data_IF_727914020672
#
_entry.id   IF_727914020672
#
_cell.length_a   1.000
_cell.length_b   1.000
_cell.length_c   1.000
_cell.angle_alpha   90.00
_cell.angle_beta   90.00
_cell.angle_gamma   90.00
#
_symmetry.space_group_name_H-M   'P 1'
#
loop_
_entity.id
_entity.type
_entity.pdbx_description
1 polymer ?
#
# COMPACT_ATOMS: atom_id res chain seq x y z
N UNK A 1 -8.08 8.22 17.64
CA UNK A 1 -6.71 8.24 17.92
C UNK A 1 -6.29 8.41 18.99
N UNK A 2 -5.91 7.76 19.68
CA UNK A 2 -4.93 7.78 21.55
C UNK A 2 -4.16 9.28 21.20
N UNK A 3 -4.31 10.15 21.47
CA UNK A 3 -3.59 11.21 21.46
C UNK A 3 -2.24 11.08 21.04
N UNK A 4 -1.29 11.11 19.86
CA UNK A 4 0.31 10.85 20.43
C UNK A 4 0.66 11.67 21.44
N UNK A 5 0.86 11.80 22.70
CA UNK A 5 1.08 12.48 23.61
C UNK A 5 2.74 12.98 23.27
N UNK A 6 3.52 12.05 22.66
CA UNK A 6 5.25 12.77 21.91
C UNK A 6 5.28 12.17 20.85
N UNK A 7 5.82 13.34 19.89
CA UNK A 7 6.27 13.06 18.46
C UNK A 7 6.86 11.93 18.40
N UNK A 8 6.38 11.24 17.29
CA UNK A 8 7.22 10.05 16.86
C UNK A 8 8.42 10.37 16.17
N UNK A 9 9.86 9.73 16.79
CA UNK A 9 11.06 9.84 16.29
C UNK A 9 11.49 8.87 15.49
N UNK A 10 12.48 9.31 15.15
CA UNK A 10 13.64 9.03 13.82
C UNK A 10 14.44 7.50 14.32
N UNK A 11 15.37 7.94 15.23
CA UNK A 11 15.68 6.88 16.17
C UNK A 11 14.88 6.59 17.59
N UNK A 12 14.50 5.59 17.35
CA UNK A 12 13.61 4.64 18.66
C UNK A 12 14.16 3.60 19.30
N UNK A 13 13.74 3.65 20.62
CA UNK A 13 13.71 2.22 21.39
C UNK A 13 13.82 1.12 20.79
N UNK A 14 14.21 -0.30 20.90
CA UNK A 14 13.58 -1.35 20.70
C UNK A 14 12.16 -1.74 21.62
N UNK A 15 11.61 -1.46 22.22
CA UNK A 15 9.90 -1.93 23.22
C UNK A 15 9.46 -0.73 21.76
N UNK A 16 9.31 -0.13 20.93
CA UNK A 16 8.46 1.00 19.88
C UNK A 16 8.89 -0.21 18.78
N UNK A 17 9.73 -1.30 18.71
CA UNK A 17 9.52 -1.70 18.17
C UNK A 17 8.74 -3.25 18.23
N UNK A 18 8.84 -3.44 19.27
CA UNK A 18 7.87 -4.60 19.93
C UNK A 18 6.22 -3.92 19.62
N UNK A 19 6.10 -2.98 20.09
CA UNK A 19 4.83 -2.34 20.30
C UNK A 19 4.54 -2.36 19.01
N UNK A 20 4.94 -1.84 18.07
CA UNK A 20 4.73 -1.61 16.68
C UNK A 20 4.19 -3.01 15.55
N UNK A 21 4.87 -4.57 16.03
CA UNK A 21 4.73 -5.85 15.61
C UNK A 21 3.51 -6.17 16.51
N UNK A 22 3.18 -5.97 17.88
CA UNK A 22 1.74 -6.55 18.31
C UNK A 22 1.03 -6.02 18.20
N UNK A 23 1.08 -4.60 17.70
CA UNK A 23 -0.46 -3.46 16.97
C UNK A 23 -0.51 -4.34 16.02
N UNK A 24 0.32 -4.38 14.59
CA UNK A 24 0.11 -5.48 13.67
C UNK A 24 -0.72 -6.34 13.83
N UNK A 25 -0.54 -7.28 14.92
CA UNK A 25 -0.81 -8.97 15.20
C UNK A 25 -2.08 -8.11 15.89
N UNK A 26 -2.27 -7.55 16.63
CA UNK A 26 -3.99 -7.03 17.50
C UNK A 26 -4.64 -6.26 16.40
N UNK A 27 -4.30 -5.46 15.62
CA UNK A 27 -5.29 -4.67 14.28
C UNK A 27 -5.81 -6.35 13.42
N UNK A 28 -5.35 -7.10 13.10
CA UNK A 28 -5.73 -8.23 12.51
C UNK A 28 -6.31 -8.97 12.77
N UNK A 29 -5.72 -9.87 14.29
CA UNK A 29 -6.72 -11.00 15.05
C UNK A 29 -7.76 -10.33 15.64
N UNK A 30 -8.08 -9.20 16.00
CA UNK A 30 -9.87 -8.49 16.56
C UNK A 30 -10.67 -8.50 15.50
N UNK A 31 -10.20 -8.99 14.06
CA UNK A 31 -11.27 -8.56 13.04
C UNK A 31 -11.97 -10.48 13.26
N UNK A 32 -11.78 -11.34 13.88
CA UNK A 32 -11.76 -12.58 13.30
C UNK A 32 -12.88 -13.05 14.40
N UNK A 33 -12.84 -11.83 16.05
CA UNK A 33 -14.06 -12.44 17.16
C UNK A 33 -15.82 -11.35 16.51
N UNK A 34 -15.00 -10.48 15.27
CA UNK A 34 -15.94 -9.71 14.76
C UNK A 34 -16.90 -10.73 13.05
N UNK A 35 -15.90 -11.45 12.20
CA UNK A 35 -16.41 -12.79 11.42
C UNK A 35 -17.35 -13.54 11.70
N UNK A 36 -18.97 -13.05 11.33
CA UNK A 36 -19.52 -14.04 12.00
C UNK A 36 -19.50 -15.38 11.40
N UNK A 37 -18.59 -15.48 10.31
CA UNK A 37 -17.61 -16.86 9.59
C UNK A 37 -16.85 -17.85 10.77
N UNK A 38 -16.56 -16.94 11.85
CA UNK A 38 -15.58 -17.74 12.15
C UNK A 38 -16.34 -18.04 14.00
N UNK A 39 -17.39 -17.15 14.16
CA UNK A 39 -17.44 -17.34 15.55
C UNK A 39 -17.92 -18.92 15.74
N UNK A 40 -18.36 -19.43 15.13
CA UNK A 40 -18.36 -21.02 14.90
C UNK A 40 -17.05 -21.78 15.37
N UNK A 41 -16.27 -21.36 15.81
CA UNK A 41 -14.55 -21.89 15.42
C UNK A 41 -13.90 -21.17 16.45
N UNK A 42 -13.10 -22.25 17.41
CA UNK A 42 -12.52 -22.41 18.53
C UNK A 42 -11.22 -22.13 18.17
N UNK A 43 -10.68 -20.71 18.62
CA UNK A 43 -9.22 -20.53 18.51
C UNK A 43 -8.32 -20.81 19.79
N UNK A 44 -7.30 -21.68 19.48
CA UNK A 44 -6.36 -21.67 20.54
C UNK A 44 -5.17 -20.57 20.45
N UNK A 45 -5.08 -20.16 22.27
CA UNK A 45 -4.01 -19.58 22.09
C UNK A 45 -2.77 -20.71 22.09
N UNK A 46 -1.53 -20.28 21.65
CA UNK A 46 -0.36 -20.61 21.51
C UNK A 46 0.04 -20.49 22.92
N UNK A 47 0.05 -20.53 24.27
CA UNK A 47 0.53 -20.75 25.81
C UNK A 47 -0.47 -22.47 25.97
N UNK A 48 -1.76 -22.10 25.35
CA UNK A 48 -2.44 -23.21 26.11
C UNK A 48 -2.37 -24.42 25.16
N UNK A 49 -1.97 -24.57 23.80
CA UNK A 49 -1.40 -25.55 23.45
C UNK A 49 0.24 -25.90 23.60
N UNK A 50 0.82 -25.16 24.09
CA UNK A 50 2.09 -25.45 25.01
C UNK A 50 2.13 -26.41 26.25
N UNK A 51 0.92 -25.73 27.06
CA UNK A 51 0.98 -25.91 28.52
C UNK A 51 0.23 -27.55 27.96
N UNK A 52 -0.69 -27.91 26.98
CA UNK A 52 -0.83 -29.36 26.68
C UNK A 52 -0.06 -30.69 26.41
N UNK A 53 0.25 -31.47 27.41
CA UNK A 53 0.40 -33.05 27.29
C UNK A 53 0.25 -33.83 26.17
N UNK A 54 -1.08 -33.62 25.49
CA UNK A 54 -1.86 -34.33 25.19
C UNK A 54 -1.96 -33.71 23.26
N UNK A 55 -1.42 -34.95 22.56
CA UNK A 55 -1.64 -34.67 21.04
C UNK A 55 -3.36 -34.23 21.13
N UNK A 56 -3.82 -33.22 20.00
CA UNK A 56 -4.84 -32.36 19.90
C UNK A 56 -5.08 -32.77 18.09
N UNK A 57 -5.65 -33.34 17.41
CA UNK A 57 -6.07 -32.85 16.59
C UNK A 57 -7.54 -32.25 16.14
N UNK A 58 -6.96 -31.33 14.76
CA UNK A 58 -7.91 -30.46 14.41
C UNK A 58 -7.95 -29.18 15.01
N UNK A 59 -6.85 -28.40 15.40
CA UNK A 59 -6.24 -27.42 16.15
C UNK A 59 -6.49 -26.29 15.20
N UNK A 60 -7.19 -24.84 15.87
CA UNK A 60 -7.10 -23.57 14.83
C UNK A 60 -6.58 -22.77 15.66
N UNK A 61 -5.27 -21.97 15.23
CA UNK A 61 -4.41 -21.02 15.88
C UNK A 61 -4.65 -19.50 14.91
N UNK A 62 -4.45 -18.24 15.69
CA UNK A 62 -3.94 -17.20 14.81
C UNK A 62 -2.83 -16.89 15.19
N UNK A 63 -1.94 -16.56 14.18
CA UNK A 63 -0.62 -16.68 14.47
C UNK A 63 0.10 -15.62 13.31
N UNK A 64 1.48 -14.57 13.95
CA UNK A 64 2.09 -14.21 12.90
C UNK A 64 3.47 -14.77 12.82
N UNK A 65 3.92 -15.23 11.28
CA UNK A 65 4.64 -16.14 10.87
C UNK A 65 5.85 -15.61 10.95
N UNK A 66 6.75 -16.11 11.50
CA UNK A 66 8.05 -16.19 11.59
C UNK A 66 9.25 -17.25 11.09
N UNK A 67 10.35 -16.95 10.53
CA UNK A 67 11.58 -17.56 10.09
C UNK A 67 12.65 -17.62 11.13
N UNK A 68 12.79 -18.58 11.46
CA UNK A 68 14.41 -18.33 12.72
C UNK A 68 16.01 -18.71 11.56
N UNK A 69 15.35 -20.05 11.50
CA UNK A 69 16.18 -20.29 10.42
C UNK A 69 15.88 -21.03 8.77
N UNK A 70 16.31 -21.13 7.93
CA UNK A 70 16.19 -21.66 6.95
C UNK A 70 15.11 -23.02 6.54
N UNK A 71 13.95 -23.01 6.64
CA UNK A 71 13.14 -23.74 6.78
C UNK A 71 12.59 -24.24 7.78
N UNK A 72 12.46 -23.49 9.21
CA UNK A 72 12.33 -23.46 10.08
C UNK A 72 11.41 -22.28 10.65
N UNK A 73 10.30 -22.63 10.51
CA UNK A 73 8.85 -21.53 10.55
C UNK A 73 8.20 -21.85 11.87
N UNK A 74 8.29 -20.97 12.79
CA UNK A 74 7.38 -20.73 13.90
C UNK A 74 5.75 -19.90 13.35
N UNK A 75 5.36 -20.23 14.31
CA UNK A 75 3.48 -18.51 14.56
C UNK A 75 4.04 -18.37 15.83
N UNK A 76 3.58 -17.08 16.12
CA UNK A 76 3.77 -15.99 17.27
C UNK A 76 2.12 -15.45 17.43
N UNK A 77 2.15 -15.69 18.69
CA UNK A 77 0.79 -14.74 19.40
C UNK A 77 0.89 -13.84 20.29
N UNK A 78 -0.01 -13.06 21.12
CA UNK A 78 0.74 -12.48 22.24
C UNK A 78 1.17 -13.13 23.11
N UNK A 79 0.85 -14.52 23.54
CA UNK A 79 1.67 -15.40 24.44
C UNK A 79 2.33 -16.46 24.21
N UNK A 80 2.95 -16.74 23.35
CA UNK A 80 4.27 -17.72 23.14
C UNK A 80 4.48 -17.42 21.15
N UNK A 81 5.93 -18.39 21.11
CA UNK A 81 6.05 -19.10 19.93
C UNK A 81 6.09 -20.58 19.91
N UNK A 82 5.52 -20.81 18.80
CA UNK A 82 6.00 -22.46 18.56
C UNK A 82 5.83 -23.01 16.90
N UNK A 83 6.59 -23.66 17.37
CA UNK A 83 7.14 -24.29 15.64
C UNK A 83 6.14 -25.08 15.14
N UNK A 84 5.90 -25.13 13.83
CA UNK A 84 5.06 -25.13 12.60
C UNK A 84 6.05 -25.67 11.55
N UNK A 85 5.01 -26.99 10.96
CA UNK A 85 5.62 -27.52 9.93
C UNK A 85 4.84 -27.66 8.71
N UNK A 86 5.02 -27.10 7.73
CA UNK A 86 4.28 -27.44 6.20
C UNK A 86 5.15 -28.41 5.27
N UNK A 87 3.70 -28.98 4.80
CA UNK A 87 4.06 -30.37 4.50
C UNK A 87 3.66 -30.09 2.89
N UNK A 88 4.07 -31.34 1.97
CA UNK A 88 3.25 -31.43 0.37
C UNK A 88 2.10 -31.12 0.33
N UNK A 89 1.30 -32.01 1.29
CA UNK A 89 0.08 -31.48 1.23
C UNK A 89 -1.05 -30.39 1.81
N UNK A 90 0.13 -29.22 2.92
CA UNK A 90 -0.85 -28.19 3.34
C UNK A 90 -1.56 -27.60 2.58
N UNK A 91 -2.23 -26.75 2.74
CA UNK A 91 -3.12 -26.04 1.59
C UNK A 91 -3.29 -24.85 1.86
N UNK A 92 -2.47 -24.11 1.30
CA UNK A 92 -2.61 -22.41 1.21
C UNK A 92 -3.48 -22.17 0.47
N UNK A 93 -4.41 -20.90 1.09
CA UNK A 93 -5.30 -20.24 0.07
C UNK A 93 -5.05 -19.11 -0.79
N UNK A 94 -6.27 -19.03 -1.32
CA UNK A 94 -5.48 -17.59 -2.76
C UNK A 94 -4.87 -16.26 -1.72
N UNK A 95 -3.62 -16.18 -1.47
CA UNK A 95 -2.94 -15.16 -0.66
C UNK A 95 -1.45 -15.04 -0.63
N UNK A 96 -0.72 -14.41 -0.32
CA UNK A 96 0.97 -14.55 -0.71
C UNK A 96 1.17 -14.02 1.19
N UNK A 97 2.03 -15.51 1.57
CA UNK A 97 2.13 -15.35 2.88
C UNK A 97 3.67 -15.35 3.07
N UNK A 98 3.76 -14.38 3.60
CA UNK A 98 5.77 -13.73 4.00
C UNK A 98 5.86 -13.90 5.29
N UNK A 99 7.29 -13.87 5.74
CA UNK A 99 7.61 -13.62 7.04
C UNK A 99 6.63 -12.11 7.38
N UNK A 100 6.56 -12.29 9.05
CA UNK A 100 5.02 -11.46 9.50
C UNK A 100 3.71 -11.49 9.08
N UNK A 101 3.53 -12.17 8.04
CA UNK A 101 2.26 -12.53 8.10
C UNK A 101 1.12 -13.29 9.09
N UNK A 102 0.31 -12.26 9.24
CA UNK A 102 -0.87 -12.92 10.13
C UNK A 102 -1.55 -13.54 9.57
N UNK A 103 -1.84 -14.75 10.18
CA UNK A 103 -2.70 -15.58 9.71
C UNK A 103 -3.41 -16.88 10.51
N UNK A 104 -4.67 -17.64 9.66
CA UNK A 104 -5.44 -18.47 10.54
C UNK A 104 -4.42 -19.74 10.20
N UNK A 105 -4.33 -20.94 11.31
CA UNK A 105 -3.24 -22.08 10.61
C UNK A 105 -4.22 -22.94 11.61
N UNK A 106 -4.43 -24.15 10.86
CA UNK A 106 -5.46 -25.33 10.70
C UNK A 106 -4.36 -26.51 10.62
N UNK A 107 -4.40 -27.11 11.74
CA UNK A 107 -3.38 -28.40 11.77
C UNK A 107 -3.17 -29.44 13.28
N UNK A 108 -2.83 -30.70 13.41
CA UNK A 108 -2.34 -30.84 14.55
C UNK A 108 -1.11 -30.74 15.33
N UNK A 109 -1.57 -30.45 16.42
CA UNK A 109 -0.75 -30.17 17.64
C UNK A 109 -0.31 -31.38 18.31
N UNK A 110 1.37 -31.43 18.57
CA UNK A 110 1.55 -32.65 19.29
C UNK A 110 3.11 -32.41 19.61
N UNK A 111 3.38 -32.66 20.92
CA UNK A 111 5.02 -32.39 21.46
C UNK A 111 5.34 -30.82 21.15
N UNK A 112 5.09 -29.70 20.98
CA UNK A 112 5.35 -28.70 20.83
C UNK A 112 5.80 -28.24 19.50
N UNK A 113 5.11 -29.01 18.53
CA UNK A 113 5.00 -29.36 16.61
C UNK A 113 3.60 -28.70 16.33
N UNK A 114 3.25 -27.70 15.63
CA UNK A 114 2.11 -27.53 14.64
C UNK A 114 1.64 -28.43 13.27
N UNK A 115 1.67 -29.62 12.82
CA UNK A 115 1.77 -29.88 11.62
C UNK A 115 0.48 -29.14 11.05
N UNK A 116 1.08 -28.30 9.67
CA UNK A 116 -0.11 -27.48 9.59
C UNK A 116 -0.93 -27.91 8.18
N UNK A 117 -2.14 -28.38 8.20
CA UNK A 117 -3.01 -28.76 6.76
C UNK A 117 -3.84 -27.50 6.28
N UNK A 118 -3.93 -26.38 6.68
CA UNK A 118 -4.69 -25.12 6.02
C UNK A 118 -3.59 -24.06 6.51
N UNK A 119 -3.52 -22.92 5.74
CA UNK A 119 -3.68 -21.47 5.87
C UNK A 119 -4.06 -20.80 5.33
N UNK A 120 -5.19 -19.77 5.95
CA UNK A 120 -5.86 -19.26 5.45
C UNK A 120 -5.47 -17.43 5.92
N UNK A 121 -5.95 -16.64 5.04
CA UNK A 121 -5.75 -14.93 5.75
C UNK A 121 -6.96 -15.06 6.73
N UNK A 122 -6.61 -13.61 7.43
CA UNK A 122 -7.77 -13.17 8.52
C UNK A 122 -9.07 -12.85 7.05
N UNK A 123 -10.19 -12.66 6.99
CA UNK A 123 -11.43 -12.50 6.69
C UNK A 123 -11.33 -10.67 6.77
N UNK A 124 -11.37 -10.18 5.43
CA UNK A 124 -11.45 -8.95 5.14
C UNK A 124 -12.43 -8.17 5.84
N UNK A 125 -12.36 -7.26 6.29
CA UNK A 125 -13.59 -6.39 7.23
C UNK A 125 -13.91 -5.13 6.18
N UNK A 126 -15.06 -4.70 5.76
CA UNK A 126 -15.19 -3.05 5.27
C UNK A 126 -14.91 -2.42 5.82
N UNK A 127 -14.58 -0.90 5.16
CA UNK A 127 -14.59 0.41 6.12
C UNK A 127 -16.26 0.80 6.79
N UNK A 128 -17.25 0.42 6.14
CA UNK A 128 -18.66 0.36 6.57
C UNK A 128 -18.71 -0.62 7.98
N UNK A 129 -18.05 -1.91 7.84
CA UNK A 129 -18.35 -2.72 8.49
C UNK A 129 -17.88 -2.13 10.34
N UNK A 130 -16.40 -2.11 9.76
CA UNK A 130 -15.12 -1.48 10.71
C UNK A 130 -15.88 0.32 11.18
N UNK A 131 -16.85 1.15 10.44
CA UNK A 131 -16.76 2.44 10.86
C UNK A 131 -18.16 2.13 12.06
N UNK A 132 -19.11 0.56 11.70
CA UNK A 132 -20.51 0.07 12.48
C UNK A 132 -20.35 -0.33 13.65
N UNK A 133 -18.69 -0.38 13.92
CA UNK A 133 -18.42 -0.89 15.32
C UNK A 133 -17.67 0.87 16.66
N UNK A 134 -16.93 0.81 15.55
CA UNK A 134 -16.29 2.04 16.09
C UNK A 134 -16.55 3.40 15.94
N UNK A 135 -17.74 3.56 15.04
CA UNK A 135 -17.73 4.90 14.85
C UNK A 135 -16.95 5.51 13.97
N UNK A 136 -17.84 6.95 13.67
CA UNK A 136 -17.23 7.71 12.60
C UNK A 136 -16.01 8.56 12.51
N UNK A 137 -14.94 8.06 13.88
CA UNK A 137 -13.49 8.85 13.98
C UNK A 137 -13.14 8.96 13.07
N UNK A 138 -12.30 9.85 12.70
CA UNK A 138 -10.97 9.99 11.76
C UNK A 138 -9.77 9.39 11.74
N UNK A 139 -9.77 8.12 11.24
CA UNK A 139 -8.42 7.46 11.60
C UNK A 139 -7.87 7.82 10.40
N UNK A 140 -8.48 8.35 9.32
CA UNK A 140 -7.67 8.74 7.90
C UNK A 140 -6.60 9.69 7.80
N UNK A 141 -6.68 10.94 8.67
CA UNK A 141 -6.09 12.25 8.77
C UNK A 141 -7.05 13.56 8.40
N UNK A 142 -6.30 14.69 8.34
CA UNK A 142 -7.29 15.96 8.11
C UNK A 142 -7.16 16.94 9.47
N UNK A 143 -8.37 17.87 9.05
CA UNK A 143 -8.47 18.47 10.29
C UNK A 143 -9.85 18.49 10.75
N UNK A 144 -10.55 17.50 10.72
CA UNK A 144 -11.75 17.03 11.31
C UNK A 144 -11.79 15.83 12.17
N UNK A 145 -12.13 15.74 13.04
CA UNK A 145 -12.27 14.94 14.17
C UNK A 145 -13.33 13.55 13.53
N UNK A 146 -13.97 13.54 12.92
CA UNK A 146 -15.25 12.88 12.34
C UNK A 146 -14.82 13.09 10.49
N UNK A 147 -14.86 11.02 10.44
CA UNK A 147 -14.05 10.89 8.98
C UNK A 147 -15.19 11.93 8.21
N UNK A 148 -14.31 12.01 6.86
CA UNK A 148 -14.92 12.63 6.09
C UNK A 148 -16.28 12.02 5.42
N UNK A 149 -16.22 10.74 4.98
CA UNK A 149 -16.39 9.66 4.43
C UNK A 149 -17.95 9.87 4.77
N UNK A 150 -18.72 9.99 6.31
CA UNK A 150 -19.21 10.20 6.84
C UNK A 150 -19.82 11.42 6.86
N UNK A 151 -19.74 12.77 6.10
CA UNK A 151 -20.24 14.13 5.70
C UNK A 151 -20.88 13.75 4.73
N UNK A 152 -22.40 14.03 4.61
CA UNK A 152 -23.66 13.98 3.67
C UNK A 152 -23.54 15.09 2.95
N UNK A 153 -22.61 16.04 3.00
CA UNK A 153 -22.20 17.48 2.00
C UNK A 153 -21.27 16.74 1.19
N UNK A 154 -20.30 16.08 1.39
CA UNK A 154 -19.09 15.82 0.90
C UNK A 154 -19.68 14.94 0.18
N UNK A 155 -20.52 13.45 0.52
CA UNK A 155 -21.33 12.24 -0.47
C UNK A 155 -22.55 13.39 -1.37
N UNK A 156 -22.90 13.95 -1.24
CA UNK A 156 -23.60 14.58 -2.43
C UNK A 156 -22.38 15.33 -3.34
N UNK A 157 -21.57 16.29 -3.29
CA UNK A 157 -20.47 16.81 -3.95
C UNK A 157 -20.19 16.15 -4.41
N UNK A 158 -19.32 14.59 -4.13
CA UNK A 158 -18.84 13.42 -4.92
C UNK A 158 -19.99 13.46 -5.85
N UNK A 159 -21.20 12.85 -5.73
CA UNK A 159 -22.23 12.74 -6.88
C UNK A 159 -22.34 13.34 -8.03
N UNK A 160 -21.82 15.05 -7.66
CA UNK A 160 -22.63 16.12 -8.27
C UNK A 160 -21.42 16.52 -9.31
N UNK A 161 -20.32 16.03 -9.21
CA UNK A 161 -18.93 15.66 -10.19
C UNK A 161 -18.78 14.52 -10.97
N UNK A 162 -19.88 13.98 -11.67
CA UNK A 162 -19.39 12.59 -12.17
C UNK A 162 -18.20 12.64 -12.85
N UNK A 163 -17.68 14.00 -13.82
CA UNK A 163 -16.82 13.44 -14.82
C UNK A 163 -15.93 14.11 -14.07
N UNK A 164 -15.31 13.88 -12.80
CA UNK A 164 -14.10 13.97 -12.20
C UNK A 164 -13.45 12.66 -12.13
N UNK A 165 -12.24 13.36 -12.67
CA UNK A 165 -10.48 12.21 -12.83
C UNK A 165 -9.68 12.11 -12.18
N UNK A 166 -9.09 11.75 -11.52
CA UNK A 166 -7.99 11.66 -10.67
C UNK A 166 -6.63 10.63 -12.07
N UNK A 167 -5.42 11.06 -12.44
CA UNK A 167 -4.62 10.49 -13.33
C UNK A 167 -3.62 9.86 -12.36
N UNK A 168 -3.04 8.88 -12.32
CA UNK A 168 -2.25 7.75 -11.91
C UNK A 168 -0.78 7.16 -12.52
N UNK A 169 0.33 7.87 -12.08
CA UNK A 169 1.55 7.17 -13.23
C UNK A 169 1.92 7.04 -11.94
N UNK A 170 3.47 5.74 -12.64
CA UNK A 170 4.42 5.48 -11.72
C UNK A 170 5.65 5.14 -12.43
N UNK A 171 6.92 5.44 -12.00
CA UNK A 171 8.28 5.43 -12.39
C UNK A 171 8.23 6.16 -13.37
N UNK A 172 7.81 7.67 -13.31
CA UNK A 172 8.25 8.78 -14.85
C UNK A 172 9.73 9.17 -14.64
N UNK A 173 10.29 8.60 -14.78
CA UNK A 173 11.79 8.75 -15.16
C UNK A 173 11.87 10.48 -16.46
N UNK A 174 12.48 11.20 -15.49
CA UNK A 174 12.11 12.50 -16.36
C UNK A 174 13.47 12.80 -16.98
N UNK A 175 14.53 12.09 -16.81
CA UNK A 175 16.07 11.57 -17.61
C UNK A 175 16.09 11.54 -19.04
N UNK A 176 14.61 10.55 -19.11
CA UNK A 176 14.48 9.76 -20.47
C UNK A 176 13.34 11.18 -21.61
N UNK A 177 14.06 11.13 -22.67
CA UNK A 177 13.09 12.25 -23.68
C UNK A 177 12.13 11.55 -24.31
N UNK A 178 11.95 10.40 -24.37
CA UNK A 178 10.55 10.00 -24.49
C UNK A 178 9.88 10.06 -23.55
N UNK A 179 10.01 9.82 -22.60
CA UNK A 179 8.54 9.76 -21.42
C UNK A 179 8.35 11.48 -21.14
N UNK A 180 9.37 12.59 -21.46
CA UNK A 180 9.36 13.63 -21.11
C UNK A 180 8.35 14.39 -22.69
N UNK A 181 8.46 13.76 -23.82
CA UNK A 181 7.60 13.39 -24.70
C UNK A 181 5.97 12.80 -24.45
N UNK A 182 5.93 11.88 -24.25
CA UNK A 182 5.00 11.18 -23.70
C UNK A 182 3.89 12.23 -22.43
N UNK A 183 4.51 12.46 -21.61
CA UNK A 183 3.86 13.61 -20.39
C UNK A 183 3.24 14.62 -21.06
N UNK A 184 4.26 15.21 -22.42
CA UNK A 184 3.76 16.78 -23.12
C UNK A 184 2.08 16.06 -23.52
N UNK A 185 2.17 14.91 -24.43
CA UNK A 185 1.09 14.85 -25.31
C UNK A 185 -0.18 14.67 -24.06
N UNK A 186 0.34 13.59 -23.06
CA UNK A 186 -0.96 13.48 -22.19
C UNK A 186 -1.59 14.63 -21.18
N UNK A 187 -0.52 15.68 -21.12
CA UNK A 187 -1.08 16.91 -20.47
C UNK A 187 -1.89 17.69 -21.71
N UNK A 188 -1.45 17.82 -23.02
CA UNK A 188 -1.75 17.86 -24.06
C UNK A 188 -3.56 17.69 -24.49
N UNK A 189 -3.44 16.56 -23.91
CA UNK A 189 -4.75 15.56 -23.99
C UNK A 189 -5.82 15.41 -23.31
N UNK A 190 -5.49 16.28 -21.82
CA UNK A 190 -6.30 16.56 -20.66
C UNK A 190 -6.33 17.88 -20.62
N UNK A 191 -5.78 18.45 -21.79
CA UNK A 191 -5.95 20.38 -21.58
C UNK A 191 -7.16 20.83 -21.46
N UNK A 192 -8.01 19.92 -22.60
CA UNK A 192 -9.48 19.96 -23.07
C UNK A 192 -10.64 19.69 -21.88
N UNK A 193 -10.13 18.53 -21.20
CA UNK A 193 -11.27 18.08 -19.98
C UNK A 193 -9.94 17.70 -18.62
N UNK A 194 -9.79 18.94 -18.05
CA UNK A 194 -8.57 18.87 -17.06
C UNK A 194 -9.18 18.25 -15.64
N UNK A 195 -8.32 17.34 -15.21
CA UNK A 195 -8.36 16.27 -14.21
C UNK A 195 -8.17 17.27 -13.16
N UNK A 196 -9.14 16.50 -11.95
CA UNK A 196 -8.73 16.99 -10.46
C UNK A 196 -7.55 16.89 -10.06
N UNK A 197 -6.62 15.81 -10.38
CA UNK A 197 -5.51 15.65 -10.06
C UNK A 197 -4.58 14.85 -10.98
N UNK A 198 -3.03 15.07 -11.00
CA UNK A 198 -2.16 14.27 -11.43
C UNK A 198 -1.43 13.84 -10.56
N UNK A 199 -1.62 12.52 -10.18
CA UNK A 199 -0.22 11.70 -9.02
C UNK A 199 0.81 10.87 -9.79
N UNK A 200 1.90 12.20 -9.82
CA UNK A 200 3.28 11.62 -10.42
C UNK A 200 4.02 10.62 -9.04
N UNK A 201 3.86 9.04 -9.19
CA UNK A 201 4.84 8.53 -8.70
C UNK A 201 6.15 8.41 -8.83
N UNK A 202 7.27 8.81 -7.91
CA UNK A 202 8.91 7.77 -8.78
C UNK A 202 8.99 6.77 -9.22
N UNK A 203 9.99 5.98 -9.48
CA UNK A 203 11.22 7.04 -9.21
C UNK A 203 11.76 7.96 -10.70
N UNK A 204 11.88 9.11 -10.19
CA UNK A 204 11.79 10.44 -11.43
C UNK A 204 13.09 10.47 -12.03
N UNK A 205 13.76 9.19 -11.74
CA UNK A 205 14.99 9.29 -12.39
C UNK A 205 15.46 7.69 -12.82
N UNK A 206 15.75 7.12 -14.14
CA UNK A 206 16.34 5.55 -14.38
C UNK A 206 17.85 5.45 -13.77
N UNK A 207 18.62 6.53 -13.56
CA UNK A 207 19.79 6.03 -13.29
C UNK A 207 20.12 6.58 -11.43
N UNK A 208 19.49 5.27 -10.80
CA UNK A 208 19.62 5.86 -9.30
C UNK A 208 20.69 5.75 -8.55
N UNK A 209 21.06 6.33 -7.38
CA UNK A 209 22.40 6.54 -6.60
C UNK A 209 23.89 6.77 -7.56
N UNK A 210 23.55 7.55 -8.39
CA UNK A 210 24.84 7.80 -9.39
C UNK A 210 25.10 9.19 -8.83
N UNK A 211 26.76 9.85 -9.52
CA UNK A 211 27.10 10.88 -9.22
C UNK A 211 26.36 12.10 -9.55
N UNK A 212 25.88 11.85 -10.92
CA UNK A 212 25.22 12.60 -11.93
C UNK A 212 23.51 12.91 -11.64
N UNK A 213 23.25 11.84 -10.82
CA UNK A 213 21.26 11.63 -10.48
C UNK A 213 20.72 12.69 -10.23
N UNK A 214 21.31 13.79 -9.66
CA UNK A 214 20.95 14.94 -8.63
C UNK A 214 20.67 16.11 -10.03
N UNK A 215 21.87 15.70 -10.41
CA UNK A 215 22.09 17.33 -12.10
C UNK A 215 20.69 16.56 -13.28
N UNK A 216 20.57 15.36 -13.19
CA UNK A 216 19.42 14.94 -14.31
C UNK A 216 18.29 15.24 -13.59
N UNK A 217 18.42 14.95 -12.48
CA UNK A 217 17.38 15.39 -11.49
C UNK A 217 16.37 16.52 -11.14
N UNK A 218 17.39 17.32 -10.79
CA UNK A 218 17.10 19.09 -11.51
C UNK A 218 17.04 19.65 -13.22
N UNK A 219 17.72 19.12 -13.67
CA UNK A 219 17.27 19.07 -15.05
C UNK A 219 15.85 18.38 -15.43
N UNK A 220 15.26 17.02 -15.34
CA UNK A 220 14.19 16.36 -15.31
C UNK A 220 12.79 17.81 -14.71
N UNK A 221 13.34 17.95 -13.45
CA UNK A 221 12.12 18.52 -12.91
C UNK A 221 11.70 20.25 -13.63
N UNK A 222 12.91 20.52 -13.77
CA UNK A 222 12.73 21.88 -13.98
C UNK A 222 12.63 21.65 -15.92
N UNK A 223 12.81 20.53 -16.76
CA UNK A 223 11.95 20.27 -18.01
C UNK A 223 10.13 20.60 -17.72
N UNK A 224 10.05 19.63 -16.80
CA UNK A 224 9.01 19.14 -16.21
C UNK A 224 8.26 20.59 -15.73
N UNK A 225 8.49 21.39 -14.73
CA UNK A 225 7.74 22.24 -14.76
C UNK A 225 7.70 23.28 -15.68
N UNK A 226 8.84 23.79 -16.61
CA UNK A 226 7.91 24.77 -17.88
C UNK A 226 6.89 23.64 -18.82
N UNK A 227 7.20 22.00 -19.06
CA UNK A 227 6.42 21.63 -19.73
C UNK A 227 4.47 22.14 -18.96
N UNK A 228 4.59 22.21 -17.91
CA UNK A 228 3.63 22.34 -17.00
C UNK A 228 2.99 23.83 -16.66
N UNK A 229 3.66 24.81 -17.09
CA UNK A 229 3.90 26.45 -17.47
C UNK A 229 2.73 26.55 -18.59
N UNK A 230 3.47 25.71 -19.24
CA UNK A 230 2.69 25.68 -20.96
C UNK A 230 1.39 25.31 -21.12
N UNK A 231 1.10 24.85 -20.03
CA UNK A 231 -0.30 24.25 -20.06
C UNK A 231 -0.96 25.04 -18.74
N UNK A 232 -0.51 25.47 -18.23
CA UNK A 232 -1.31 26.63 -16.71
C UNK A 232 -2.42 26.89 -17.35
N UNK A 233 -2.99 27.47 -18.15
CA UNK A 233 -4.60 28.16 -17.94
C UNK A 233 -5.35 26.82 -18.13
N UNK A 234 -4.77 25.70 -18.78
CA UNK A 234 -5.44 24.61 -18.86
C UNK A 234 -6.43 24.44 -17.52
N UNK A 235 -5.02 23.57 -16.86
CA UNK A 235 -5.03 23.26 -15.11
C UNK A 235 -5.26 23.98 -14.19
N UNK A 236 -5.77 24.97 -14.05
CA UNK A 236 -5.83 26.27 -12.56
C UNK A 236 -6.52 25.87 -12.16
N UNK A 237 -7.81 24.38 -11.59
CA UNK A 237 -8.10 23.90 -11.21
C UNK A 237 -7.57 22.71 -10.22
N UNK A 238 -6.65 22.00 -11.21
CA UNK A 238 -5.74 21.01 -11.15
C UNK A 238 -4.92 20.69 -10.40
N UNK A 239 -4.82 19.65 -9.65
CA UNK A 239 -3.45 19.25 -8.65
C UNK A 239 -2.13 18.52 -9.02
N UNK A 240 -1.09 19.01 -9.22
CA UNK A 240 0.20 18.07 -9.24
C UNK A 240 0.84 17.17 -8.07
N UNK A 241 0.06 15.93 -7.77
CA UNK A 241 0.99 15.79 -6.49
C UNK A 241 2.42 14.68 -7.03
N UNK A 242 3.10 15.05 -6.65
CA UNK A 242 4.97 13.76 -6.67
C UNK A 242 5.02 13.23 -5.24
N UNK A 243 4.88 12.00 -5.58
CA UNK A 243 5.18 10.99 -4.70
C UNK A 243 6.76 10.54 -4.66
N UNK A 244 7.62 10.11 -3.83
CA UNK A 244 8.79 9.91 -3.79
C UNK A 244 9.13 8.42 -3.94
N UNK A 245 9.72 7.86 -5.10
CA UNK A 245 9.90 6.13 -5.25
C UNK A 245 11.17 6.02 -4.40
N UNK A 246 11.28 4.05 -4.42
CA UNK A 246 12.50 4.11 -3.68
C UNK A 246 14.01 4.46 -3.83
N UNK A 247 14.03 5.02 -5.01
CA UNK A 247 15.53 5.34 -5.78
C UNK A 247 15.77 6.45 -5.90
N UNK A 248 14.78 7.80 -5.55
CA UNK A 248 14.97 9.02 -5.71
C UNK A 248 15.80 9.23 -3.87
N UNK A 249 16.03 10.41 -4.63
CA UNK A 249 16.91 10.97 -2.96
C UNK A 249 16.56 11.39 -1.74
N UNK A 250 16.15 10.71 -1.54
CA UNK A 250 15.48 10.55 0.37
C UNK A 250 16.42 9.77 1.19
N UNK A 251 15.27 8.97 2.16
CA UNK A 251 16.05 8.13 2.74
C UNK A 251 15.70 6.91 2.30
N UNK A 252 16.52 5.90 2.05
CA UNK A 252 17.22 4.80 1.43
C UNK A 252 15.98 3.94 2.00
N UNK A 253 15.59 3.13 1.30
CA UNK A 253 14.98 1.95 1.66
C UNK A 253 13.92 1.75 2.70
N UNK A 254 13.77 2.93 3.51
CA UNK A 254 12.98 2.97 4.78
C UNK A 254 11.69 3.66 4.42
N UNK A 255 10.78 3.20 5.65
CA UNK A 255 9.23 3.49 5.44
C UNK A 255 9.04 4.18 6.70
N UNK A 256 8.07 5.35 6.50
CA UNK A 256 7.82 6.19 5.74
C UNK A 256 8.79 7.05 5.11
N UNK A 257 9.22 7.59 3.68
CA UNK A 257 10.04 8.69 3.31
C UNK A 257 9.20 10.11 3.25
N UNK A 258 10.18 10.85 3.63
CA UNK A 258 9.62 12.11 3.48
C UNK A 258 9.58 12.76 1.44
N UNK A 259 9.12 14.32 1.73
CA UNK A 259 9.34 14.57 0.16
C UNK A 259 11.06 14.44 -0.53
N UNK A 260 11.34 14.67 -1.31
CA UNK A 260 12.29 15.11 -1.81
C UNK A 260 12.97 16.30 -1.60
N UNK A 261 13.95 16.08 -2.01
CA UNK A 261 14.65 17.60 -1.96
C UNK A 261 14.59 19.07 -2.32
N UNK A 262 13.98 20.36 -1.21
CA UNK A 262 13.44 21.17 -1.81
C UNK A 262 14.18 22.07 -3.14
N UNK A 263 15.26 21.98 -3.40
CA UNK A 263 16.16 22.32 -4.31
C UNK A 263 15.64 21.64 -5.52
N UNK A 264 14.59 20.86 -5.73
CA UNK A 264 14.17 20.04 -6.88
C UNK A 264 12.96 21.20 -7.20
N UNK A 265 12.44 21.76 -6.24
CA UNK A 265 11.07 22.25 -6.39
C UNK A 265 11.17 23.71 -6.44
N UNK A 266 12.21 24.60 -6.94
CA UNK A 266 12.22 26.13 -6.90
C UNK A 266 11.71 26.38 -8.28
N UNK A 267 11.22 25.60 -9.25
CA UNK A 267 10.76 25.79 -10.85
C UNK A 267 9.32 25.91 -10.66
N UNK A 268 8.55 25.28 -9.60
CA UNK A 268 7.21 24.55 -9.33
C UNK A 268 6.99 26.08 -8.93
N UNK A 269 7.60 26.45 -8.25
CA UNK A 269 6.98 27.74 -7.13
C UNK A 269 6.58 28.96 -7.32
N UNK A 270 6.11 28.64 -8.99
CA UNK A 270 5.16 29.96 -9.61
C UNK A 270 3.91 28.64 -10.54
N UNK A 271 3.75 27.41 -10.13
CA UNK A 271 2.83 26.65 -10.59
C UNK A 271 1.82 26.34 -9.50
N UNK A 272 0.73 27.04 -9.42
CA UNK A 272 0.17 26.92 -8.50
C UNK A 272 -0.59 24.82 -8.55
N UNK A 273 -1.04 24.74 -7.33
CA UNK A 273 -1.64 23.32 -7.26
C UNK A 273 -0.83 22.38 -6.73
N UNK A 274 0.87 22.26 -6.94
CA UNK A 274 1.94 21.31 -6.81
C UNK A 274 2.15 20.95 -5.16
N UNK A 275 1.98 19.73 -5.10
CA UNK A 275 2.08 19.14 -3.73
C UNK A 275 3.40 18.03 -3.92
N UNK A 276 4.52 18.41 -2.80
CA UNK A 276 5.23 17.30 -3.11
C UNK A 276 5.38 16.54 -1.74
N UNK A 277 4.62 15.05 -1.60
CA UNK A 277 4.50 14.64 -0.89
C UNK A 277 4.98 13.38 -0.46
N UNK A 278 5.21 13.33 0.83
CA UNK A 278 5.70 11.80 1.32
C UNK A 278 5.13 10.87 0.81
N UNK A 279 6.24 9.50 1.35
CA UNK A 279 5.50 7.82 0.09
C UNK A 279 5.35 7.36 1.74
N UNK A 280 4.52 6.45 2.07
CA UNK A 280 2.84 6.55 1.66
C UNK A 280 2.27 8.46 2.00
N UNK A 281 1.30 8.30 1.04
CA UNK A 281 0.38 9.80 1.56
C UNK A 281 -1.14 9.30 1.42
N UNK A 282 -1.64 9.80 2.03
CA UNK A 282 -3.18 9.82 2.25
C UNK A 282 -3.65 10.97 1.29
N UNK A 283 -4.69 10.63 0.04
CA UNK A 283 -5.14 11.94 -0.39
C UNK A 283 -6.83 11.80 -0.40
N UNK A 284 -7.49 12.74 0.79
CA UNK A 284 -9.32 12.50 0.81
C UNK A 284 -9.71 13.38 -0.48
N UNK A 285 -10.93 12.66 -1.16
CA UNK A 285 -11.31 13.94 -2.29
C UNK A 285 -12.75 13.08 -2.02
N UNK A 286 -13.27 13.90 -1.25
CA UNK A 286 -14.97 14.78 -0.51
C UNK A 286 -15.25 13.46 0.35
N UNK A 287 -16.02 12.34 0.20
CA UNK A 287 -16.00 11.01 1.18
C UNK A 287 -14.87 9.97 1.14
N UNK A 288 -14.21 9.94 -0.21
CA UNK A 288 -13.15 9.19 -0.41
C UNK A 288 -12.05 9.25 0.10
N UNK A 289 -11.53 8.17 0.41
CA UNK A 289 -10.38 7.85 1.29
C UNK A 289 -8.98 6.85 0.38
N UNK A 290 -8.38 7.75 -0.33
CA UNK A 290 -6.96 7.23 -1.33
C UNK A 290 -5.85 6.91 0.04
N UNK A 291 -5.20 5.78 -0.62
CA UNK A 291 -3.70 5.81 -0.41
C UNK A 291 -2.99 5.37 -1.53
N UNK A 292 -1.74 6.03 -1.36
CA UNK A 292 -0.92 5.79 -2.54
C UNK A 292 0.30 5.69 -1.56
N UNK A 293 1.39 4.51 -2.21
CA UNK A 293 2.38 4.08 -2.10
C UNK A 293 2.93 3.74 -3.00
N UNK A 294 4.26 4.41 -3.19
CA UNK A 294 5.22 3.82 -4.29
C UNK A 294 6.45 2.97 -3.66
N UNK A 295 5.94 1.77 -3.99
CA UNK A 295 7.28 0.57 -3.82
C UNK A 295 6.83 -0.57 -4.29
N UNK A 296 8.47 -2.01 -5.11
CA UNK A 296 7.94 -3.01 -5.27
C UNK A 296 7.56 -3.68 -4.78
N UNK A 297 6.56 -3.72 -4.33
CA UNK A 297 6.08 -4.49 -3.55
C UNK A 297 5.94 -6.13 -3.82
N UNK A 298 5.08 -6.06 -4.83
CA UNK A 298 5.29 -7.60 -5.28
C UNK A 298 6.09 -8.71 -5.69
N UNK A 299 6.50 -8.23 -6.11
CA UNK A 299 7.90 -8.54 -6.49
C UNK A 299 8.98 -8.82 -5.01
N UNK A 300 8.95 -8.31 -4.42
CA UNK A 300 9.43 -8.61 -2.70
C UNK A 300 8.26 -9.63 -2.52
N UNK A 301 6.99 -9.49 -2.14
CA UNK A 301 6.27 -10.51 -1.57
C UNK A 301 6.32 -11.55 -2.28
N UNK A 302 6.83 -12.07 -3.29
CA UNK A 302 6.52 -13.44 -4.33
C UNK A 302 7.83 -13.92 -3.88
N UNK A 303 9.16 -12.83 -4.02
CA UNK A 303 10.71 -13.37 -3.30
C UNK A 303 10.66 -14.04 -1.90
N UNK A 304 9.60 -13.28 -1.10
CA UNK A 304 9.55 -13.74 0.44
C UNK A 304 8.70 -14.49 0.94
N UNK A 305 7.85 -15.28 -0.12
CA UNK A 305 6.90 -16.21 0.06
C UNK A 305 6.86 -17.62 0.35
N UNK A 306 6.27 -18.03 1.54
CA UNK A 306 6.05 -19.09 2.04
C UNK A 306 5.66 -20.17 1.21
N UNK A 307 4.27 -19.96 0.37
CA UNK A 307 3.99 -20.69 -0.29
C UNK A 307 3.86 -20.53 -2.01
N UNK A 308 3.65 -21.45 -2.93
CA UNK A 308 3.55 -21.08 -4.07
C UNK A 308 2.43 -20.08 -4.95
N UNK A 309 2.57 -19.53 -5.57
CA UNK A 309 1.16 -18.69 -6.42
C UNK A 309 1.39 -18.66 -7.53
N UNK A 310 0.29 -18.93 -8.41
CA UNK A 310 0.38 -19.80 -9.99
C UNK A 310 0.34 -18.06 -10.11
N UNK A 311 0.97 -17.40 -11.48
CA UNK A 311 1.34 -16.46 -11.65
C UNK A 311 0.42 -15.55 -12.45
N UNK A 312 -0.67 -16.29 -12.83
CA UNK A 312 -1.67 -15.60 -13.34
C UNK A 312 -2.70 -15.09 -12.26
N UNK A 313 -2.40 -15.42 -10.66
CA UNK A 313 -3.51 -14.69 -9.22
C UNK A 313 -2.33 -13.90 -9.00
N UNK A 314 -1.55 -13.73 -9.30
CA UNK A 314 -0.51 -12.64 -8.26
C UNK A 314 -1.43 -11.58 -8.03
N UNK A 315 -2.32 -10.44 -9.12
CA UNK A 315 -2.56 -9.21 -8.54
C UNK A 315 -4.18 -9.81 -7.71
N UNK A 316 -4.50 -10.68 -7.81
CA UNK A 316 -6.44 -10.75 -7.23
C UNK A 316 -5.35 -11.34 -5.67
N UNK A 317 -4.24 -12.22 -5.56
CA UNK A 317 -3.57 -12.61 -4.30
C UNK A 317 -2.88 -11.73 -3.67
N UNK A 318 -2.14 -10.53 -4.10
CA UNK A 318 -1.51 -9.47 -3.54
C UNK A 318 -2.62 -8.42 -3.11
N UNK A 319 -3.85 -7.83 -4.03
CA UNK A 319 -4.78 -7.38 -3.37
C UNK A 319 -5.57 -8.15 -2.20
N UNK A 320 -5.49 -9.24 -2.07
CA UNK A 320 -6.31 -10.17 -1.09
C UNK A 320 -5.35 -9.72 0.01
N UNK A 321 -4.12 -10.04 0.24
CA UNK A 321 -3.09 -10.22 1.17
C UNK A 321 -2.79 -8.84 1.72
N UNK A 322 -2.17 -7.73 0.74
CA UNK A 322 -2.36 -6.21 1.37
C UNK A 322 -3.44 -6.22 2.55
N UNK A 323 -4.60 -5.86 2.38
CA UNK A 323 -5.80 -6.27 2.62
C UNK A 323 -6.20 -6.74 3.94
N UNK A 324 -5.83 -7.87 3.52
CA UNK A 324 -5.83 -8.69 4.98
C UNK A 324 -4.92 -8.69 5.84
N UNK A 325 -3.84 -7.94 5.45
CA UNK A 325 -2.74 -7.31 6.83
C UNK A 325 -3.05 -6.11 7.67
N UNK A 326 -3.66 -5.39 6.76
CA UNK A 326 -4.23 -4.50 6.87
C UNK A 326 -3.14 -3.26 7.22
N UNK A 327 -1.94 -3.26 6.73
CA UNK A 327 -0.59 -2.74 6.43
C UNK A 327 0.05 -2.74 5.16
N UNK A 328 0.61 -1.44 4.87
CA UNK A 328 0.66 -1.04 3.48
C UNK A 328 2.60 -1.76 3.55
N UNK A 329 3.17 -2.16 3.90
CA UNK A 329 4.31 -2.82 3.66
C UNK A 329 4.48 -4.21 5.00
N UNK A 330 3.61 -5.23 4.58
CA UNK A 330 3.69 -6.70 5.33
C UNK A 330 4.72 -7.50 4.68
N UNK A 331 5.78 -6.90 5.23
CA UNK A 331 7.10 -7.30 4.96
C UNK A 331 8.03 -7.65 6.17
N UNK A 332 8.83 -8.42 6.71
CA UNK A 332 10.08 -8.56 7.33
C UNK A 332 10.62 -7.22 7.66
N UNK A 333 11.52 -6.50 8.80
CA UNK A 333 11.89 -5.15 8.65
C UNK A 333 13.52 -5.18 7.60
N UNK A 334 13.58 -6.42 7.41
CA UNK A 334 14.80 -6.82 6.66
C UNK A 334 15.31 -6.64 5.36
N UNK A 335 13.67 -6.92 4.93
CA UNK A 335 13.42 -6.77 3.50
C UNK A 335 12.87 -5.39 3.07
N UNK A 336 11.89 -5.11 4.04
CA UNK A 336 11.35 -3.62 4.28
C UNK A 336 11.12 -2.97 5.36
N UNK A 337 12.52 -2.18 5.61
CA UNK A 337 12.75 -1.55 6.70
C UNK A 337 11.20 -0.51 6.89
N UNK A 338 10.80 -0.25 8.26
CA UNK A 338 9.87 0.61 8.76
C UNK A 338 10.67 1.49 10.01
N UNK A 339 10.15 2.86 9.89
CA UNK A 339 10.32 3.24 11.24
C UNK A 339 9.31 2.87 12.33
N UNK A 340 10.02 2.62 13.35
CA UNK A 340 8.77 1.84 14.76
C UNK A 340 7.86 2.56 14.90
N UNK A 341 8.37 4.11 14.93
CA UNK A 341 7.70 5.15 15.85
C UNK A 341 6.56 5.43 14.49
N UNK A 342 6.67 5.05 13.29
CA UNK A 342 5.77 5.70 12.25
C UNK A 342 5.38 4.34 11.80
N UNK A 343 5.34 3.17 12.08
CA UNK A 343 4.56 2.15 12.21
C UNK A 343 2.61 2.16 11.57
N UNK A 344 2.31 3.38 12.61
CA UNK A 344 0.97 3.59 12.60
C UNK A 344 0.61 4.93 11.72
N UNK A 345 1.33 4.88 10.83
CA UNK A 345 1.49 5.82 9.39
C UNK A 345 1.17 4.55 8.06
N UNK A 346 1.36 3.72 8.42
CA UNK A 346 1.75 2.27 7.80
C UNK A 346 0.14 1.58 7.34
N UNK A 347 -0.69 1.34 8.36
CA UNK A 347 -1.44 1.34 8.93
C UNK A 347 -2.88 1.14 7.50
N UNK A 348 -3.83 0.46 7.70
CA UNK A 348 -4.97 0.50 6.94
C UNK A 348 -6.02 -0.18 7.61
N UNK A 349 -6.31 0.87 8.68
CA UNK A 349 -7.91 0.21 9.41
C UNK A 349 -8.50 1.84 10.27
N UNK A 350 -9.60 2.12 9.04
CA UNK A 350 -10.42 1.12 8.64
C UNK A 350 -9.69 0.95 7.04
N UNK A 351 -10.86 -0.29 6.36
CA UNK A 351 -9.51 0.09 4.37
C UNK A 351 -10.08 1.06 3.76
N UNK A 352 -9.20 1.87 2.97
CA UNK A 352 -9.56 3.10 2.11
C UNK A 352 -10.27 2.30 0.72
N UNK A 353 -10.91 3.81 0.49
CA UNK A 353 -11.66 3.52 -1.07
C UNK A 353 -10.81 2.77 -1.96
N UNK A 354 -9.51 3.46 -1.94
CA UNK A 354 -9.20 3.58 -3.00
C UNK A 354 -7.28 3.04 -2.41
N UNK A 355 -6.63 2.11 -2.83
CA UNK A 355 -5.37 1.70 -2.78
C UNK A 355 -4.54 1.55 -3.91
N UNK A 356 -3.50 2.90 -4.48
CA UNK A 356 -2.86 3.17 -5.20
C UNK A 356 -1.69 2.26 -5.13
N UNK A 357 -1.16 1.02 -5.42
CA UNK A 357 0.38 0.52 -5.05
C UNK A 357 1.01 0.89 -6.51
N UNK A 358 1.35 1.95 -6.14
CA UNK A 358 2.66 2.14 -7.66
C UNK A 358 3.90 1.71 -7.94
N UNK A 359 3.85 0.09 -8.56
CA UNK A 359 4.82 -0.81 -8.28
C UNK A 359 4.99 -0.87 -9.87
N UNK A 360 6.59 -1.59 -10.22
CA UNK A 360 6.95 -1.66 -11.32
C UNK A 360 6.36 -3.12 -11.68
N UNK A 361 5.68 -3.52 -11.31
CA UNK A 361 4.72 -4.98 -11.88
C UNK A 361 4.07 -4.92 -12.89
N UNK A 362 3.17 -5.64 -13.68
CA UNK A 362 2.46 -5.10 -14.70
C UNK A 362 0.99 -4.32 -14.25
N UNK A 363 0.00 -3.64 -15.11
CA UNK A 363 -0.79 -2.61 -14.30
C UNK A 363 -1.79 -3.94 -14.26
N UNK A 364 -2.44 -3.58 -13.15
CA UNK A 364 -3.79 -4.36 -12.66
C UNK A 364 -4.33 -3.17 -11.63
N UNK A 365 -5.90 -3.56 -11.67
CA UNK A 365 -7.14 -2.94 -11.20
C UNK A 365 -7.53 -4.71 -10.49
N UNK A 366 -8.25 -4.70 -8.77
CA UNK A 366 -8.89 -5.21 -8.22
C UNK A 366 -9.75 -4.31 -7.62
N UNK A 367 -11.01 -5.22 -6.58
CA UNK A 367 -11.70 -4.85 -5.87
C UNK A 367 -12.12 -6.00 -4.90
N UNK A 368 -11.69 -5.71 -3.74
CA UNK A 368 -11.85 -6.80 -2.57
C UNK A 368 -12.67 -5.84 -1.77
N UNK A 369 -13.53 -6.37 -0.82
CA UNK A 369 -14.04 -5.71 0.14
C UNK A 369 -14.54 -4.16 0.28
N UNK A 370 -14.85 -3.85 -0.91
CA UNK A 370 -15.46 -2.62 -1.24
C UNK A 370 -13.84 -1.42 -1.67
N UNK A 371 -12.82 -1.88 -1.44
CA UNK A 371 -11.57 -1.41 -1.83
C UNK A 371 -11.07 -1.48 -3.10
N UNK A 372 -10.90 -0.60 -3.71
CA UNK A 372 -10.09 -0.78 -5.59
C UNK A 372 -8.36 -0.97 -4.97
N UNK A 373 -8.42 -2.00 -5.24
CA UNK A 373 -6.75 -1.75 -5.29
C UNK A 373 -6.10 -1.56 -6.48
N UNK A 374 -5.27 -0.97 -7.38
CA UNK A 374 -4.46 -1.03 -8.74
C UNK A 374 -3.22 -0.32 -8.38
N UNK A 375 -2.77 -1.02 -9.42
CA UNK A 375 -1.16 -0.44 -10.05
C UNK A 375 -0.80 -0.32 -11.39
N UNK A 376 -0.78 1.22 -11.60
CA UNK A 376 -0.38 1.59 -12.92
C UNK A 376 0.38 1.08 -13.85
N UNK A 377 1.27 0.49 -13.07
CA UNK A 377 2.88 -0.28 -13.66
C UNK A 377 3.55 0.81 -13.90
N UNK A 378 4.65 0.62 -14.59
CA UNK A 378 5.85 1.84 -14.99
C UNK A 378 5.31 2.51 -16.36
N UNK A 379 5.72 3.61 -16.19
CA UNK A 379 4.86 4.69 -17.25
C UNK A 379 6.08 4.93 -18.03
N UNK A 380 7.34 4.36 -17.38
CA UNK A 380 8.65 4.57 -18.44
C UNK A 380 8.78 3.45 -19.05
N UNK A 381 8.03 2.09 -18.98
CA UNK A 381 8.26 0.78 -19.17
C UNK A 381 6.76 0.84 -20.76
N UNK A 382 8.06 1.15 -22.05
CA UNK A 382 7.56 0.75 -23.10
C UNK A 382 6.24 1.52 -23.43
N UNK A 383 4.99 0.97 -23.46
CA UNK A 383 4.00 1.60 -23.68
C UNK A 383 3.21 2.98 -23.06
N UNK A 384 3.98 3.36 -21.89
CA UNK A 384 3.71 4.82 -21.22
C UNK A 384 2.48 4.93 -20.33
N UNK A 385 1.85 3.62 -20.17
CA UNK A 385 0.66 3.11 -19.66
C UNK A 385 0.20 4.12 -18.23
N UNK A 386 -1.14 4.31 -18.27
CA UNK A 386 -1.34 5.12 -16.96
C UNK A 386 -2.69 4.63 -16.51
N UNK A 387 -3.56 5.05 -15.52
CA UNK A 387 -4.74 4.56 -14.44
C UNK A 387 -5.33 5.93 -14.80
N UNK A 388 -6.28 6.44 -14.97
CA UNK A 388 -7.66 6.77 -14.50
C UNK A 388 -8.96 6.43 -13.88
N UNK A 389 -9.09 7.08 -12.82
CA UNK A 389 -9.73 6.62 -11.21
C UNK A 389 -10.54 7.74 -11.93
N UNK A 390 -11.78 6.86 -11.82
CA UNK A 390 -13.20 8.30 -12.16
C UNK A 390 -13.88 8.22 -10.68
N UNK A 391 -14.18 8.59 -9.44
CA UNK A 391 -14.18 8.74 -8.29
C UNK A 391 -15.96 8.26 -8.40
N UNK A 392 -16.71 8.84 -9.44
CA UNK A 392 -17.75 9.04 -9.25
C UNK A 392 -18.13 7.37 -9.38
N UNK A 393 -17.55 6.67 -10.77
CA UNK A 393 -17.93 5.22 -10.43
C UNK A 393 -16.98 4.16 -9.84
N UNK A 394 -16.40 4.69 -9.11
CA UNK A 394 -15.28 4.07 -8.08
C UNK A 394 -14.52 3.06 -9.20
N UNK A 395 -14.02 3.72 -10.40
CA UNK A 395 -13.66 2.19 -11.27
C UNK A 395 -12.10 2.78 -11.99
N UNK A 396 -11.32 2.02 -12.03
CA UNK A 396 -10.07 2.30 -12.80
C UNK A 396 -10.11 2.31 -14.24
N UNK A 397 -9.64 2.96 -15.08
CA UNK A 397 -9.86 2.50 -16.68
C UNK A 397 -7.81 3.13 -16.93
N UNK A 398 -7.44 1.71 -17.67
CA UNK A 398 -6.32 2.03 -18.35
C UNK A 398 -6.22 2.77 -19.35
N UNK A 399 -5.07 3.72 -19.34
CA UNK A 399 -4.57 4.48 -21.21
C UNK A 399 -3.28 4.50 -20.99
N UNK A 400 -2.97 4.60 -22.72
CA UNK A 400 -1.64 4.75 -22.79
C UNK A 400 -1.23 5.85 -24.09
N UNK A 401 -0.31 5.89 -23.46
CA UNK A 401 0.02 7.04 -25.11
C UNK A 401 1.08 6.37 -26.27
N UNK A 402 0.23 6.45 -27.14
CA UNK A 402 1.26 5.85 -28.67
C UNK A 402 2.18 7.47 -28.93
N UNK A 403 3.12 7.13 -28.68
CA UNK A 403 4.13 7.88 -29.44
C UNK A 403 4.83 7.12 -30.77
N UNK A 404 5.06 8.39 -31.84
CA UNK A 404 5.57 7.34 -33.13
C UNK A 404 7.10 7.03 -33.25
N UNK A 405 6.89 5.43 -33.41
CA UNK A 405 9.12 5.02 -33.62
C UNK A 405 10.07 6.08 -34.02
N UNK A 406 10.64 6.63 -32.86
CA UNK A 406 12.29 6.57 -33.57
C UNK A 406 12.55 6.62 -35.05
N UNK A 407 12.56 7.42 -36.17
CA UNK A 407 12.95 6.80 -37.32
C UNK A 407 14.21 7.20 -37.33
#
# INVERSE_FOLDING_TARGET
MLPVEEAPKVVSTVDKATEAIRHRFQLVAQRISRCRQLQAIKFSTIESLLGSSRRQNDVVVVGMLTQQKSHCYHIEDLTGSMQVEFNDETKFQHSIFTEGSVAIFQGSYDASLLTVREVASVPLESAEETRAIFGNVNWFGGEDPIAFRCNAKLCVAERSNPNAQIVILSDVHLDNSRVMQAVYHMLSGFSGDPPLAFIFCGNFCSRSRQRETMELLHTGFRRLANQLNDFASSFTSTHFVFVPGPDDPCLNMVLPRPHLPGVLFKYFEQIPNCLFATNPVRIQYASQEIVVIRNDLVEKMCRHAVNTVAAENISKSFAKTILSQAHLSPLPPHVAPVLWEFDHVMTMHPLPDVLIVADKFKSFAEIQADTVVCNPGSFSSGSFGFHVYLPFERKIEDSAIDLPADR
#
